data_IF_427663409266
#
_entry.id   IF_427663409266
#
_cell.length_a   1.000
_cell.length_b   1.000
_cell.length_c   1.000
_cell.angle_alpha   90.00
_cell.angle_beta   90.00
_cell.angle_gamma   90.00
#
_symmetry.space_group_name_H-M   'P 1'
#
loop_
_entity.id
_entity.type
_entity.pdbx_description
1 polymer ?
#
# COMPACT_ATOMS: atom_id res chain seq x y z
N UNK A 1 13.28 -11.05 -4.83
CA UNK A 1 12.59 -9.72 -4.78
C UNK A 1 12.90 -9.32 -3.67
N UNK A 2 13.54 -7.71 -3.88
CA UNK A 2 13.47 -6.81 -2.61
C UNK A 2 11.96 -6.37 -2.43
N UNK A 3 11.91 -6.65 -1.40
CA UNK A 3 10.12 -5.91 -1.15
C UNK A 3 9.67 -4.51 -1.38
N UNK A 4 8.84 -4.34 -1.95
CA UNK A 4 8.63 -3.15 -2.55
C UNK A 4 7.11 -3.28 -3.59
N UNK A 5 7.18 -1.66 -3.49
CA UNK A 5 5.67 -1.43 -4.43
C UNK A 5 6.03 -0.46 -5.79
N UNK A 6 5.21 -0.96 -6.74
CA UNK A 6 4.94 -0.24 -8.40
C UNK A 6 3.79 0.14 -8.36
N UNK A 7 3.73 0.45 -9.33
CA UNK A 7 2.48 1.45 -10.14
C UNK A 7 2.06 0.86 -11.62
N UNK A 8 1.29 0.40 -11.89
CA UNK A 8 0.97 0.05 -13.64
C UNK A 8 -0.10 1.00 -13.76
N UNK A 9 0.23 0.75 -15.21
CA UNK A 9 -1.23 1.17 -16.14
C UNK A 9 -1.73 -0.25 -17.01
N UNK A 10 -3.24 0.43 -17.48
CA UNK A 10 -3.74 -0.70 -18.45
C UNK A 10 -3.43 -0.14 -19.21
N UNK A 11 -3.31 -0.61 -20.60
CA UNK A 11 -2.95 -0.36 -22.10
C UNK A 11 -3.31 -1.30 -22.38
N UNK A 12 -4.57 -1.03 -23.30
CA UNK A 12 -5.80 -1.85 -23.98
C UNK A 12 -5.88 -3.40 -22.60
N UNK A 13 -5.34 -4.50 -23.28
CA UNK A 13 -5.89 -6.10 -22.52
C UNK A 13 -4.18 -5.76 -21.65
N UNK A 14 -3.36 -5.15 -21.28
CA UNK A 14 -1.94 -5.53 -20.87
C UNK A 14 -1.81 -4.61 -19.66
N UNK A 15 -1.20 -4.91 -18.72
CA UNK A 15 -0.75 -4.37 -17.47
C UNK A 15 0.48 -3.75 -17.85
N UNK A 16 1.16 -2.63 -17.68
CA UNK A 16 2.86 -2.20 -17.99
C UNK A 16 2.57 -1.41 -16.48
N UNK A 17 4.29 -1.43 -16.48
CA UNK A 17 4.60 -0.91 -15.26
C UNK A 17 4.73 0.49 -15.43
N UNK A 18 4.42 1.53 -14.37
CA UNK A 18 4.88 2.90 -14.75
C UNK A 18 6.65 3.23 -14.65
N UNK A 19 7.08 3.96 -15.83
CA UNK A 19 8.17 4.60 -15.73
C UNK A 19 8.70 5.52 -15.59
N UNK A 20 7.60 6.58 -15.25
CA UNK A 20 7.67 7.88 -14.79
C UNK A 20 8.44 7.96 -13.29
N UNK A 21 9.34 8.70 -13.54
CA UNK A 21 10.30 8.83 -11.82
C UNK A 21 10.08 9.21 -10.70
N UNK A 22 8.36 10.06 -10.91
CA UNK A 22 7.68 10.08 -9.53
C UNK A 22 6.30 8.64 -9.10
N UNK A 23 6.26 7.66 -10.35
CA UNK A 23 5.44 6.68 -9.82
C UNK A 23 6.64 5.10 -10.15
N UNK A 24 7.86 5.53 -10.09
CA UNK A 24 8.47 4.20 -10.14
C UNK A 24 8.91 3.30 -8.93
N UNK A 25 9.20 1.86 -9.19
CA UNK A 25 9.17 1.16 -8.24
C UNK A 25 9.82 1.56 -7.08
N UNK A 26 9.29 1.18 -6.08
CA UNK A 26 10.11 1.83 -4.69
C UNK A 26 10.30 0.48 -4.20
N UNK A 27 11.33 0.11 -3.65
CA UNK A 27 12.20 -0.74 -3.19
C UNK A 27 12.20 -0.26 -1.13
N UNK A 28 11.57 -1.61 -0.96
CA UNK A 28 11.53 -1.08 0.58
C UNK A 28 12.90 -1.12 1.16
N UNK A 29 13.33 0.03 2.37
CA UNK A 29 14.59 -0.64 2.95
C UNK A 29 14.59 -1.52 3.39
N UNK A 30 15.78 -2.11 3.95
CA UNK A 30 16.15 -3.29 4.68
C UNK A 30 15.51 -3.41 6.27
N UNK A 31 14.93 -4.02 6.12
CA UNK A 31 14.12 -4.59 7.96
C UNK A 31 12.70 -4.00 8.19
N UNK A 32 12.50 -3.02 7.03
CA UNK A 32 10.66 -2.70 6.31
C UNK A 32 9.76 -3.84 5.99
N UNK A 33 8.99 -4.32 6.81
CA UNK A 33 8.24 -4.98 6.23
C UNK A 33 6.91 -4.35 5.83
N UNK A 34 6.08 -4.61 4.40
CA UNK A 34 4.78 -4.28 4.21
C UNK A 34 3.83 -5.21 3.63
N UNK A 35 2.66 -5.72 4.79
CA UNK A 35 1.85 -6.14 4.87
C UNK A 35 0.67 -5.78 4.16
N UNK A 36 -0.54 -6.73 3.14
CA UNK A 36 -1.44 -6.44 3.24
C UNK A 36 -2.57 -7.24 3.90
N UNK A 37 -3.84 -6.37 4.22
CA UNK A 37 -4.93 -7.61 4.47
C UNK A 37 -5.80 -7.93 3.56
N UNK A 38 -5.97 -7.24 2.81
CA UNK A 38 -6.07 -8.15 1.33
C UNK A 38 -6.05 -9.73 1.02
N UNK A 39 -6.69 -10.00 0.82
CA UNK A 39 -6.92 -11.99 0.43
C UNK A 39 -5.46 -11.45 -0.39
N UNK A 40 -4.82 -12.78 -0.75
CA UNK A 40 -3.81 -13.37 -1.52
C UNK A 40 -4.62 -13.03 -3.18
N UNK A 41 -3.54 -12.14 -3.76
CA UNK A 41 -3.96 -12.41 -5.05
C UNK A 41 -2.79 -13.79 -5.68
N UNK A 42 -3.96 -14.21 -5.94
CA UNK A 42 -3.37 -15.75 -7.02
C UNK A 42 -1.82 -14.95 -7.97
N UNK A 43 -0.44 -15.11 -7.34
CA UNK A 43 1.11 -14.91 -7.87
C UNK A 43 1.00 -14.96 -9.45
N UNK A 44 0.11 -15.47 -9.59
CA UNK A 44 0.25 -15.66 -11.65
C UNK A 44 -0.16 -14.80 -12.27
N UNK A 45 -0.22 -13.57 -11.87
CA UNK A 45 -0.08 -12.51 -12.87
C UNK A 45 0.62 -11.28 -11.91
N UNK A 46 2.08 -11.43 -12.02
CA UNK A 46 3.33 -10.74 -11.44
C UNK A 46 2.84 -8.93 -11.75
N UNK A 47 2.18 -8.86 -12.66
CA UNK A 47 1.78 -7.38 -13.10
C UNK A 47 0.39 -7.07 -12.99
N UNK A 48 -0.53 -7.38 -12.33
CA UNK A 48 -1.90 -7.25 -12.25
C UNK A 48 -1.84 -6.29 -10.84
N UNK A 49 -2.46 -5.16 -10.60
CA UNK A 49 -2.42 -4.45 -9.45
C UNK A 49 -3.01 -4.88 -8.23
N UNK A 50 -2.91 -5.09 -7.02
CA UNK A 50 -3.66 -5.62 -5.73
C UNK A 50 -4.73 -4.37 -5.60
N UNK A 51 -4.25 -2.79 -6.05
CA UNK A 51 -5.53 -1.97 -5.99
C UNK A 51 -5.58 -1.41 -6.91
N UNK A 52 -7.08 -0.83 -7.29
CA UNK A 52 -7.40 -0.27 -8.87
C UNK A 52 -7.50 0.87 -8.11
N UNK A 53 -6.81 2.14 -9.20
CA UNK A 53 -7.05 3.41 -9.01
C UNK A 53 -8.11 3.50 -10.79
N UNK A 54 -8.91 4.03 -10.66
CA UNK A 54 -9.77 4.10 -12.14
C UNK A 54 -10.34 5.77 -12.12
N UNK A 55 -10.20 5.84 -13.44
CA UNK A 55 -10.29 7.30 -14.28
C UNK A 55 -11.40 8.35 -13.91
N UNK A 56 -12.06 7.39 -13.12
CA UNK A 56 -13.72 8.10 -12.83
C UNK A 56 -13.53 8.41 -11.14
N UNK A 57 -12.22 8.59 -10.65
CA UNK A 57 -11.41 8.73 -9.52
C UNK A 57 -12.00 7.61 -8.50
N UNK A 58 -12.63 6.71 -8.72
CA UNK A 58 -13.23 5.22 -7.95
C UNK A 58 -11.47 4.46 -8.00
N UNK A 59 -11.80 4.37 -6.55
CA UNK A 59 -10.45 3.40 -6.09
C UNK A 59 -11.35 1.58 -5.38
N UNK A 60 -10.42 0.85 -5.63
CA UNK A 60 -10.35 -0.08 -4.86
C UNK A 60 -10.15 -0.29 -3.65
N UNK A 61 -10.80 -1.11 -2.85
CA UNK A 61 -10.17 -1.46 -1.24
C UNK A 61 -8.85 -1.34 -1.53
N UNK A 62 -7.85 -0.77 0.18
CA UNK A 62 -6.54 -1.06 -0.06
C UNK A 62 -6.80 -0.95 1.72
N UNK A 63 -5.70 -2.19 2.40
CA UNK A 63 -5.35 -2.40 3.64
C UNK A 63 -3.94 -2.45 3.61
N UNK A 64 -3.03 -1.44 3.97
CA UNK A 64 -1.58 -1.47 3.94
C UNK A 64 -0.83 -1.63 5.17
N UNK A 65 -0.12 -2.07 5.74
CA UNK A 65 0.45 -2.01 6.93
C UNK A 65 2.05 -2.01 6.36
N UNK A 66 2.97 -1.06 6.93
CA UNK A 66 4.18 -0.82 7.01
C UNK A 66 4.68 -1.04 8.48
N UNK A 67 5.56 -1.83 8.75
CA UNK A 67 6.36 -2.45 10.33
C UNK A 67 8.44 -2.32 10.10
N UNK A 68 8.46 -1.74 11.13
CA UNK A 68 10.16 -1.83 11.26
C UNK A 68 11.04 -2.70 12.28
N UNK A 69 10.08 -3.71 12.71
CA UNK A 69 9.94 -4.41 14.04
C UNK A 69 9.66 -4.16 15.05
N UNK A 70 10.06 -4.78 16.25
CA UNK A 70 8.74 -4.60 17.51
C UNK A 70 9.53 -3.22 18.07
N UNK A 71 10.31 -2.21 18.17
CA UNK A 71 11.04 -1.50 18.80
C UNK A 71 10.01 0.29 17.91
N UNK A 72 9.82 -0.48 16.41
CA UNK A 72 9.69 0.95 15.60
C UNK A 72 7.92 0.95 15.89
N UNK A 73 7.22 2.63 15.49
CA UNK A 73 6.00 2.52 15.25
C UNK A 73 5.59 1.35 13.39
N UNK A 74 4.25 1.12 13.75
CA UNK A 74 3.71 0.85 12.79
C UNK A 74 3.49 1.62 12.09
N UNK A 75 2.11 1.84 10.98
CA UNK A 75 1.74 2.43 9.78
C UNK A 75 0.87 1.67 9.01
N UNK A 76 -0.12 1.81 8.92
CA UNK A 76 -1.42 1.40 8.37
C UNK A 76 -2.25 2.46 7.30
N UNK A 77 -1.77 2.37 5.91
CA UNK A 77 -2.90 2.71 5.27
C UNK A 77 -4.25 2.24 4.60
N UNK A 78 -5.17 2.15 4.69
CA UNK A 78 -6.62 2.40 4.52
C UNK A 78 -6.95 2.99 3.83
N UNK A 79 -8.28 2.73 2.69
CA UNK A 79 -9.04 3.17 1.87
C UNK A 79 -9.93 2.41 1.57
N UNK A 80 -11.43 2.62 1.73
CA UNK A 80 -12.59 1.54 1.18
C UNK A 80 -12.99 2.19 0.27
N UNK A 81 -13.32 1.67 -0.79
CA UNK A 81 -14.59 2.01 -2.12
C UNK A 81 -14.85 3.30 -1.87
N UNK A 82 -14.55 4.49 -2.82
CA UNK A 82 -14.42 5.98 -3.23
C UNK A 82 -14.82 6.83 -1.54
N UNK A 83 -13.83 6.07 -0.42
CA UNK A 83 -14.24 6.82 0.86
C UNK A 83 -12.37 7.62 0.96
N UNK A 84 -12.37 8.43 1.95
CA UNK A 84 -11.18 9.33 2.23
C UNK A 84 -9.89 7.67 2.42
N UNK A 85 -8.57 8.90 1.87
CA UNK A 85 -7.32 7.46 2.47
C UNK A 85 -7.27 8.03 4.37
N UNK A 86 -6.96 6.60 4.23
CA UNK A 86 -6.75 6.76 5.79
C UNK A 86 -5.34 6.39 6.40
N UNK A 87 -4.95 7.40 7.30
CA UNK A 87 -3.57 7.13 7.85
C UNK A 87 -3.10 6.81 9.41
N UNK A 88 -3.54 5.54 9.62
CA UNK A 88 -3.32 5.05 11.22
C UNK A 88 -1.61 5.04 11.41
N UNK A 89 -1.21 5.00 12.50
CA UNK A 89 0.07 4.93 13.76
C UNK A 89 -0.30 3.88 14.86
N UNK A 90 0.81 2.90 14.84
CA UNK A 90 0.70 2.37 16.14
C UNK A 90 2.00 2.34 16.58
N UNK A 91 2.16 3.05 17.87
CA UNK A 91 3.61 3.24 18.51
C UNK A 91 4.05 1.78 19.34
N UNK A 92 5.32 1.79 19.21
CA UNK A 92 5.54 0.06 19.48
C UNK A 92 4.92 -0.03 20.69
N UNK A 93 4.97 0.69 21.66
CA UNK A 93 4.40 0.54 23.05
C UNK A 93 3.08 0.36 23.08
N UNK A 94 2.61 0.31 22.14
CA UNK A 94 0.76 0.58 22.36
C UNK A 94 0.56 -0.35 21.12
N UNK A 95 -0.80 -1.10 21.72
CA UNK A 95 -1.41 -2.24 20.80
C UNK A 95 -2.46 -1.41 19.74
N UNK A 96 -3.00 -0.14 20.26
CA UNK A 96 -3.74 0.41 19.76
C UNK A 96 -3.60 1.03 18.28
N UNK A 97 -4.07 1.25 17.47
CA UNK A 97 -4.09 1.91 16.05
C UNK A 97 -4.86 3.47 16.31
N UNK A 98 -3.81 4.65 16.32
CA UNK A 98 -4.55 6.26 16.29
C UNK A 98 -4.56 6.61 14.58
N UNK A 99 -5.42 7.62 14.55
CA UNK A 99 -5.41 8.27 13.10
C UNK A 99 -4.41 9.41 12.76
N UNK A 100 -3.33 9.51 12.17
CA UNK A 100 -2.27 10.35 11.87
C UNK A 100 -2.51 11.68 11.93
N UNK A 101 -3.82 12.37 11.53
CA UNK A 101 -3.87 13.59 11.55
C UNK A 101 -5.09 13.98 12.80
N UNK A 102 -5.01 13.17 13.66
CA UNK A 102 -5.71 13.37 15.04
C UNK A 102 -5.05 13.97 16.06
N UNK A 103 -3.34 14.49 15.86
CA UNK A 103 -2.17 14.56 16.91
C UNK A 103 -2.87 15.93 17.14
N UNK A 104 -3.26 16.02 19.08
CA UNK A 104 -3.22 17.91 19.21
C UNK A 104 -2.10 18.87 19.15
#
# INVERSE_FOLDING_TARGET
SAEGYAFAHRRDDLWELEQDRVLAHYPLPEGIVLGTELAPFEETLATVPQTLCLASGERSPLALTLSAGAQNPSYRLRADWNASIELDVRQAATAAWIRWKQQP
#
